data_IF_662944637978
#
_entry.id   IF_662944637978
#
_cell.length_a   1.000
_cell.length_b   1.000
_cell.length_c   1.000
_cell.angle_alpha   90.00
_cell.angle_beta   90.00
_cell.angle_gamma   90.00
#
_symmetry.space_group_name_H-M   'P 1'
#
loop_
_entity.id
_entity.type
_entity.pdbx_description
1 polymer ?
#
# COMPACT_ATOMS: atom_id res chain seq x y z
N UNK A 1 42.52 -25.51 41.72
CA UNK A 1 41.01 -26.56 41.64
C UNK A 1 41.62 -27.60 41.91
N UNK A 2 40.82 -28.05 43.26
CA UNK A 2 40.79 -29.23 44.12
C UNK A 2 40.56 -30.67 43.52
N UNK A 3 40.76 -31.88 43.65
CA UNK A 3 40.11 -32.86 42.77
C UNK A 3 38.83 -33.04 42.98
N UNK A 4 38.32 -31.99 44.06
CA UNK A 4 36.80 -32.18 44.43
C UNK A 4 36.35 -31.02 43.69
N UNK A 5 37.23 -30.02 43.50
CA UNK A 5 35.89 -29.12 42.45
C UNK A 5 35.88 -29.72 41.19
N UNK A 6 36.91 -30.42 40.59
CA UNK A 6 36.54 -30.93 39.33
C UNK A 6 35.49 -31.57 39.45
N UNK A 7 35.32 -32.71 40.04
CA UNK A 7 34.53 -33.72 40.47
C UNK A 7 32.93 -33.13 40.45
N UNK A 8 33.02 -32.16 41.19
CA UNK A 8 31.37 -31.36 41.26
C UNK A 8 31.18 -30.86 39.92
N UNK A 9 32.17 -29.92 39.12
CA UNK A 9 31.91 -29.67 38.25
C UNK A 9 31.31 -30.75 36.70
N UNK A 10 31.72 -31.66 36.79
CA UNK A 10 31.78 -33.42 35.84
C UNK A 10 30.10 -32.95 36.26
N UNK A 11 29.39 -33.04 37.47
CA UNK A 11 28.29 -33.57 38.14
C UNK A 11 26.62 -32.49 37.46
N UNK A 12 27.80 -31.34 37.42
CA UNK A 12 26.66 -29.69 37.24
C UNK A 12 26.67 -30.18 35.80
N UNK A 13 27.45 -30.48 34.99
CA UNK A 13 27.62 -30.87 33.65
C UNK A 13 26.50 -31.82 33.41
N UNK A 14 27.10 -32.47 34.04
CA UNK A 14 25.93 -34.21 33.56
C UNK A 14 24.46 -33.88 34.10
N UNK A 15 24.59 -33.14 35.11
CA UNK A 15 22.95 -32.52 35.54
C UNK A 15 22.50 -31.44 34.89
N UNK A 16 22.79 -30.59 33.99
CA UNK A 16 22.59 -29.36 32.96
C UNK A 16 21.83 -30.18 31.80
N UNK A 17 23.29 -31.10 31.02
CA UNK A 17 23.01 -32.23 30.11
C UNK A 17 21.58 -32.60 30.34
N UNK A 18 21.34 -33.28 31.54
CA UNK A 18 19.64 -34.20 32.18
C UNK A 18 19.04 -33.62 31.54
N UNK A 19 19.05 -32.47 32.26
CA UNK A 19 17.68 -31.25 32.31
C UNK A 19 17.19 -30.97 30.95
N UNK A 20 18.28 -30.65 29.53
CA UNK A 20 17.96 -30.16 28.06
C UNK A 20 17.32 -31.73 27.56
N UNK A 21 18.10 -32.54 28.12
CA UNK A 21 17.57 -34.25 27.47
C UNK A 21 16.20 -34.08 27.90
N UNK A 22 15.58 -34.05 28.88
CA UNK A 22 14.03 -33.78 29.58
C UNK A 22 13.59 -33.15 28.85
N UNK A 23 13.85 -31.89 28.10
CA UNK A 23 13.15 -30.68 27.09
C UNK A 23 12.91 -31.37 25.92
N UNK A 24 13.21 -32.17 25.68
CA UNK A 24 13.56 -32.95 24.16
C UNK A 24 11.94 -33.77 24.02
N UNK A 25 11.39 -33.21 23.11
CA UNK A 25 9.84 -33.94 22.41
C UNK A 25 10.08 -35.36 21.90
N UNK A 26 11.27 -35.01 21.01
CA UNK A 26 11.66 -36.18 20.06
C UNK A 26 12.01 -37.45 20.79
N UNK A 27 12.46 -36.98 22.23
CA UNK A 27 13.25 -38.33 22.87
C UNK A 27 12.48 -38.98 24.06
N UNK A 28 11.56 -39.75 23.51
CA UNK A 28 10.96 -39.94 24.71
C UNK A 28 11.53 -40.83 25.49
N UNK A 29 12.13 -40.43 26.90
CA UNK A 29 12.99 -40.94 27.73
C UNK A 29 12.46 -42.42 28.56
N UNK A 30 10.93 -42.01 28.39
CA UNK A 30 10.69 -42.91 29.18
C UNK A 30 9.66 -43.90 28.46
N UNK A 31 9.82 -43.96 27.28
CA UNK A 31 8.85 -44.82 25.95
C UNK A 31 8.89 -46.29 26.94
N UNK A 32 10.34 -46.55 26.74
CA UNK A 32 10.58 -48.37 27.47
C UNK A 32 11.22 -48.39 28.75
N UNK A 33 11.15 -49.78 29.22
CA UNK A 33 11.48 -50.06 31.08
C UNK A 33 12.66 -50.05 30.35
N UNK A 34 13.58 -50.60 29.47
CA UNK A 34 14.66 -50.14 29.34
C UNK A 34 15.43 -48.93 29.54
N UNK A 35 14.85 -47.74 28.62
CA UNK A 35 14.64 -46.54 28.70
C UNK A 35 14.70 -45.44 29.91
N UNK A 36 13.45 -46.29 30.41
CA UNK A 36 13.54 -45.67 32.46
C UNK A 36 14.57 -46.02 33.31
N UNK A 37 15.06 -47.31 33.41
CA UNK A 37 16.31 -48.03 34.06
C UNK A 37 17.54 -46.80 33.30
N UNK A 38 17.98 -46.93 32.21
CA UNK A 38 19.01 -45.75 31.71
C UNK A 38 19.03 -44.40 32.87
N UNK A 39 17.59 -44.16 32.41
CA UNK A 39 17.13 -42.46 33.19
C UNK A 39 17.63 -42.80 34.70
N UNK A 40 17.27 -43.90 35.25
CA UNK A 40 17.54 -44.04 36.54
C UNK A 40 18.97 -44.47 36.94
N UNK A 41 19.49 -45.00 36.25
CA UNK A 41 20.87 -44.87 36.45
C UNK A 41 21.78 -44.11 36.52
N UNK A 42 21.45 -42.65 35.39
CA UNK A 42 21.76 -41.28 35.16
C UNK A 42 21.64 -41.06 36.50
N UNK A 43 20.45 -40.73 36.91
CA UNK A 43 20.15 -39.82 38.08
C UNK A 43 21.02 -40.32 39.61
N UNK A 44 21.09 -41.62 39.57
CA UNK A 44 21.92 -42.69 40.67
C UNK A 44 23.43 -42.23 40.61
N UNK A 45 23.63 -42.30 39.30
CA UNK A 45 25.32 -41.60 39.20
C UNK A 45 25.51 -40.16 39.41
N UNK A 46 24.73 -39.01 38.92
CA UNK A 46 24.72 -37.84 39.16
C UNK A 46 24.75 -37.33 40.69
N UNK A 47 23.70 -37.69 41.87
CA UNK A 47 23.60 -37.92 42.87
C UNK A 47 24.28 -38.84 43.91
N UNK A 48 24.90 -40.24 43.39
CA UNK A 48 25.62 -40.96 44.34
C UNK A 48 26.66 -40.82 45.22
N UNK A 49 27.09 -41.03 46.16
CA UNK A 49 28.15 -40.75 46.99
C UNK A 49 29.37 -40.71 46.70
N UNK A 50 29.22 -39.39 46.97
CA UNK A 50 31.51 -39.03 46.51
C UNK A 50 31.98 -39.81 47.05
N UNK A 51 33.41 -40.08 46.34
CA UNK A 51 34.32 -40.44 47.13
C UNK A 51 35.21 -40.02 48.20
N UNK A 52 34.38 -38.90 48.30
CA UNK A 52 34.66 -38.05 49.93
C UNK A 52 33.67 -38.18 50.72
N UNK A 53 32.28 -39.19 50.41
CA UNK A 53 31.29 -39.27 51.12
C UNK A 53 30.65 -37.92 51.32
N UNK A 54 31.14 -37.27 50.46
CA UNK A 54 29.98 -36.15 50.41
C UNK A 54 28.63 -36.44 49.70
N UNK A 55 27.10 -35.49 48.99
CA UNK A 55 26.38 -35.64 48.75
C UNK A 55 26.37 -34.25 47.69
N UNK A 56 26.38 -34.81 46.31
CA UNK A 56 25.74 -34.13 45.37
C UNK A 56 24.55 -33.04 45.71
N UNK A 57 24.71 -31.67 45.72
CA UNK A 57 23.61 -30.79 45.45
C UNK A 57 23.27 -30.18 44.46
N UNK A 58 22.00 -30.67 43.55
CA UNK A 58 22.19 -29.67 42.72
C UNK A 58 21.62 -28.07 42.94
N UNK A 59 22.69 -27.03 42.36
CA UNK A 59 22.38 -25.56 42.33
C UNK A 59 20.82 -25.45 41.47
N UNK A 60 20.33 -24.59 42.66
CA UNK A 60 19.01 -23.53 41.95
C UNK A 60 19.59 -23.05 40.76
N UNK A 61 20.67 -21.77 40.37
CA UNK A 61 21.46 -21.06 39.41
C UNK A 61 21.17 -21.88 37.85
N UNK A 62 21.80 -23.37 38.28
CA UNK A 62 21.70 -23.94 37.11
C UNK A 62 20.46 -24.70 36.83
N UNK A 63 19.49 -24.93 37.00
CA UNK A 63 18.06 -24.52 36.99
C UNK A 63 17.64 -23.90 36.59
N UNK A 64 18.05 -22.51 36.99
CA UNK A 64 17.39 -21.15 36.55
C UNK A 64 17.78 -21.14 35.27
N UNK A 65 19.13 -21.22 34.79
CA UNK A 65 20.41 -21.07 33.98
C UNK A 65 19.42 -22.08 32.46
N UNK A 66 19.14 -23.05 32.37
CA UNK A 66 19.11 -24.35 31.74
C UNK A 66 17.04 -24.06 31.33
N UNK A 67 16.51 -23.83 32.31
CA UNK A 67 14.97 -23.92 31.96
C UNK A 67 14.80 -22.14 31.08
N UNK A 68 15.28 -21.27 32.04
CA UNK A 68 15.55 -19.96 30.97
C UNK A 68 15.68 -20.02 29.53
N UNK A 69 17.19 -20.81 29.52
CA UNK A 69 17.76 -21.07 28.06
C UNK A 69 16.55 -22.22 27.34
N UNK A 70 16.13 -22.98 27.78
CA UNK A 70 14.42 -23.69 26.74
C UNK A 70 13.27 -22.62 27.04
N UNK A 71 13.04 -21.85 27.75
CA UNK A 71 12.28 -21.03 27.31
C UNK A 71 12.18 -20.22 26.24
N UNK A 72 13.48 -19.41 26.22
CA UNK A 72 13.93 -18.52 25.12
C UNK A 72 14.01 -19.05 23.95
N UNK A 73 14.39 -20.52 23.78
CA UNK A 73 14.48 -20.92 22.41
C UNK A 73 14.16 -22.02 21.90
N UNK A 74 12.78 -22.42 21.75
CA UNK A 74 11.68 -23.14 20.96
C UNK A 74 12.71 -24.39 20.61
N UNK A 75 14.24 -24.27 19.69
CA UNK A 75 14.78 -25.52 19.17
C UNK A 75 15.36 -26.39 20.81
N UNK A 76 15.48 -25.44 21.85
CA UNK A 76 16.05 -26.67 22.78
C UNK A 76 14.94 -27.65 23.60
N UNK A 77 13.12 -27.48 23.33
CA UNK A 77 12.06 -28.13 23.64
C UNK A 77 11.63 -26.90 24.29
N UNK A 78 10.75 -27.61 25.20
CA UNK A 78 9.66 -27.23 26.13
C UNK A 78 9.99 -27.40 27.83
N UNK A 79 9.57 -26.13 28.89
CA UNK A 79 9.97 -26.73 30.26
C UNK A 79 8.73 -27.03 30.93
N UNK A 80 7.31 -27.40 30.20
CA UNK A 80 6.42 -28.16 30.44
C UNK A 80 6.64 -29.34 29.77
N UNK A 81 7.45 -29.66 29.05
CA UNK A 81 7.85 -31.23 28.94
C UNK A 81 8.72 -31.50 30.10
N UNK A 82 9.95 -30.61 30.22
CA UNK A 82 10.70 -30.97 31.59
C UNK A 82 9.94 -31.79 32.85
N UNK A 83 8.89 -30.36 32.68
CA UNK A 83 7.94 -30.89 34.52
C UNK A 83 7.27 -32.01 34.20
N UNK A 84 6.55 -32.29 32.80
CA UNK A 84 6.15 -33.79 32.57
C UNK A 84 6.65 -34.66 32.64
N UNK A 85 8.37 -35.06 32.43
CA UNK A 85 8.95 -35.84 32.50
C UNK A 85 9.15 -36.29 33.77
N UNK A 86 10.00 -34.94 34.38
CA UNK A 86 10.12 -35.31 35.77
C UNK A 86 9.19 -36.13 36.95
N UNK A 87 7.60 -35.48 36.78
CA UNK A 87 6.82 -36.50 37.36
C UNK A 87 6.90 -37.50 37.10
N UNK A 88 6.78 -38.01 35.46
CA UNK A 88 7.09 -39.51 35.36
C UNK A 88 8.10 -40.23 36.06
N UNK A 89 9.67 -39.85 36.26
CA UNK A 89 10.41 -40.15 36.62
C UNK A 89 10.27 -40.27 38.04
N UNK A 90 9.64 -39.33 39.27
CA UNK A 90 9.84 -39.47 40.45
C UNK A 90 8.45 -40.43 40.83
N UNK A 91 7.37 -40.81 39.87
CA UNK A 91 6.45 -41.56 40.09
C UNK A 91 6.84 -43.16 39.77
N UNK A 92 8.33 -43.58 38.92
CA UNK A 92 8.32 -44.35 38.60
C UNK A 92 9.45 -45.27 39.05
N UNK A 93 10.43 -44.44 39.74
CA UNK A 93 11.73 -44.17 40.62
C UNK A 93 11.06 -45.66 41.56
N UNK A 94 11.53 -46.67 41.77
CA UNK A 94 11.67 -47.41 43.10
C UNK A 94 12.42 -47.39 44.08
N UNK A 95 13.19 -47.15 45.14
CA UNK A 95 13.98 -47.54 45.75
C UNK A 95 14.62 -48.96 46.44
N UNK A 96 13.60 -49.66 46.33
CA UNK A 96 13.99 -50.92 46.84
C UNK A 96 14.56 -52.40 45.87
N UNK A 97 14.73 -51.25 44.47
CA UNK A 97 15.35 -52.27 43.38
C UNK A 97 16.84 -51.32 43.33
N UNK A 98 16.80 -50.18 43.75
CA UNK A 98 17.76 -49.51 43.42
C UNK A 98 18.99 -50.37 44.55
N UNK A 99 20.51 -49.75 43.68
CA UNK A 99 21.72 -50.00 44.77
C UNK A 99 21.97 -48.83 45.54
N UNK A 100 21.61 -47.95 44.87
CA UNK A 100 21.84 -46.13 45.57
C UNK A 100 20.26 -45.61 45.62
N UNK A 101 19.94 -45.53 46.91
CA UNK A 101 18.55 -44.67 46.93
C UNK A 101 18.30 -43.44 46.33
N UNK A 102 18.33 -42.77 45.80
CA UNK A 102 18.39 -41.45 44.94
C UNK A 102 16.62 -40.54 45.31
N UNK A 103 15.94 -41.47 45.55
CA UNK A 103 14.64 -40.65 45.98
C UNK A 103 14.45 -39.27 46.66
N UNK A 104 14.80 -38.84 47.38
CA UNK A 104 14.97 -37.89 48.53
C UNK A 104 15.66 -36.64 47.04
N UNK A 105 16.50 -36.84 45.76
CA UNK A 105 17.02 -36.19 45.13
C UNK A 105 15.95 -35.30 44.07
N UNK A 106 15.12 -36.92 43.70
CA UNK A 106 13.93 -36.58 42.60
C UNK A 106 12.91 -35.79 43.22
N UNK A 107 12.93 -36.56 44.10
CA UNK A 107 11.54 -35.16 45.02
C UNK A 107 12.31 -33.68 45.03
N UNK A 108 13.34 -33.43 45.56
CA UNK A 108 13.79 -32.43 45.41
C UNK A 108 13.89 -31.10 43.99
N UNK A 109 14.09 -32.25 43.29
CA UNK A 109 14.57 -31.78 41.95
C UNK A 109 12.98 -31.33 40.75
N UNK A 110 12.35 -32.12 41.41
CA UNK A 110 10.97 -31.88 40.70
C UNK A 110 10.42 -30.73 41.61
N UNK A 111 10.36 -30.39 42.74
CA UNK A 111 9.70 -29.92 43.51
C UNK A 111 10.69 -28.01 43.18
N UNK A 112 11.69 -28.41 43.02
CA UNK A 112 12.57 -26.95 42.72
C UNK A 112 12.43 -26.72 41.13
N UNK A 113 12.41 -27.61 40.06
CA UNK A 113 11.62 -27.25 38.75
C UNK A 113 10.28 -26.39 38.52
N UNK A 114 9.72 -27.31 39.45
CA UNK A 114 7.90 -26.88 39.28
C UNK A 114 7.84 -25.14 39.64
N UNK A 115 8.40 -25.35 40.96
CA UNK A 115 8.86 -23.74 41.81
C UNK A 115 9.02 -22.99 40.33
N UNK A 116 10.55 -23.28 40.07
CA UNK A 116 11.18 -22.56 39.13
C UNK A 116 10.36 -22.25 38.02
N UNK A 117 9.69 -23.04 37.03
CA UNK A 117 8.25 -23.32 36.11
C UNK A 117 7.54 -22.09 36.01
N UNK A 118 7.06 -22.02 37.37
CA UNK A 118 5.89 -21.41 37.98
C UNK A 118 6.64 -19.83 38.35
N UNK A 119 7.62 -19.71 38.16
CA UNK A 119 8.26 -18.04 38.40
C UNK A 119 8.17 -17.57 37.35
N UNK A 120 9.00 -18.67 36.17
CA UNK A 120 8.88 -17.97 35.08
C UNK A 120 7.48 -17.57 34.50
N UNK A 121 6.50 -18.66 34.42
CA UNK A 121 5.51 -18.13 34.22
C UNK A 121 5.07 -16.95 34.37
N UNK A 122 4.73 -16.81 35.38
CA UNK A 122 4.35 -15.47 35.99
C UNK A 122 5.64 -14.10 35.70
N UNK A 123 6.49 -14.19 35.27
CA UNK A 123 7.16 -13.06 35.03
C UNK A 123 6.88 -13.11 33.68
N UNK A 124 6.75 -13.66 32.66
CA UNK A 124 5.96 -13.31 31.38
C UNK A 124 4.76 -12.55 31.54
N UNK A 125 3.59 -13.00 32.03
CA UNK A 125 2.40 -12.61 32.31
C UNK A 125 2.63 -11.29 32.55
N UNK A 126 3.44 -10.60 33.81
CA UNK A 126 4.09 -8.85 34.12
C UNK A 126 4.56 -7.96 32.75
N UNK A 127 5.74 -9.13 32.28
CA UNK A 127 6.22 -8.25 30.79
C UNK A 127 5.31 -8.05 30.03
N UNK A 128 4.54 -9.40 29.53
CA UNK A 128 3.06 -8.94 28.93
C UNK A 128 2.06 -8.10 29.10
N UNK A 129 1.88 -7.17 30.78
CA UNK A 129 1.22 -6.39 30.75
C UNK A 129 1.62 -5.20 30.51
N UNK A 130 3.28 -5.07 30.57
CA UNK A 130 4.09 -3.75 31.10
C UNK A 130 4.22 -3.52 29.42
N UNK A 131 4.13 -4.53 28.29
CA UNK A 131 4.46 -4.29 27.00
C UNK A 131 3.48 -4.40 26.22
N UNK A 132 2.53 -4.97 26.66
CA UNK A 132 0.90 -4.64 25.82
C UNK A 132 0.43 -3.26 26.18
N UNK A 133 0.61 -3.09 26.96
CA UNK A 133 -0.22 -0.83 26.97
C UNK A 133 0.88 -0.38 26.09
N UNK A 134 2.47 -0.48 26.06
CA UNK A 134 2.99 0.61 25.56
C UNK A 134 2.65 0.19 23.48
N UNK A 135 2.83 -0.93 23.46
CA UNK A 135 2.16 -1.33 22.24
C UNK A 135 1.22 -0.82 21.63
N UNK A 136 0.08 -1.22 22.70
CA UNK A 136 -1.72 -0.48 22.18
C UNK A 136 -1.04 0.99 21.50
N UNK A 137 -0.58 1.37 22.76
CA UNK A 137 -0.44 2.99 22.31
C UNK A 137 0.42 3.66 21.22
N UNK A 138 1.55 2.57 21.31
CA UNK A 138 2.25 2.77 19.65
C UNK A 138 1.37 2.95 18.46
N UNK A 139 0.57 1.91 18.76
CA UNK A 139 -0.02 1.40 17.28
C UNK A 139 -1.30 2.45 17.65
N UNK A 140 -1.66 2.98 18.37
CA UNK A 140 -2.62 3.99 18.27
C UNK A 140 -2.20 5.58 17.37
N UNK A 141 -1.04 5.71 17.80
CA UNK A 141 -0.62 7.11 17.52
C UNK A 141 0.02 6.54 16.17
N UNK A 142 0.19 5.59 15.31
CA UNK A 142 0.51 5.28 13.99
C UNK A 142 -0.76 5.34 13.50
N UNK A 143 -1.95 4.87 14.36
CA UNK A 143 -3.30 4.74 13.46
C UNK A 143 -3.82 6.24 13.16
N UNK A 144 -3.73 7.48 13.96
CA UNK A 144 -3.79 8.44 13.87
C UNK A 144 -2.64 9.23 13.25
N UNK A 145 -1.70 8.75 12.79
CA UNK A 145 -0.45 9.83 11.76
C UNK A 145 -1.12 8.96 11.03
N UNK A 146 -2.06 7.79 10.18
CA UNK A 146 -2.39 7.68 8.90
C UNK A 146 -3.23 8.13 8.71
N UNK A 147 -4.05 8.36 10.11
CA UNK A 147 -5.14 8.94 8.99
C UNK A 147 -5.93 10.59 8.87
N UNK A 148 -4.74 11.14 9.35
CA UNK A 148 -4.03 12.64 9.60
C UNK A 148 -3.42 12.75 7.84
N UNK A 149 -2.34 11.74 7.51
CA UNK A 149 -1.82 11.66 6.32
C UNK A 149 -2.84 11.41 4.85
N UNK A 150 -3.75 10.30 5.65
CA UNK A 150 -5.09 10.01 4.79
C UNK A 150 -6.14 11.10 4.58
N UNK A 151 -6.13 12.31 5.09
CA UNK A 151 -7.14 13.07 5.23
C UNK A 151 -6.53 14.21 4.27
N UNK A 152 -5.18 14.16 4.71
CA UNK A 152 -4.58 14.96 3.50
C UNK A 152 -4.17 15.18 2.03
N UNK A 153 -4.11 13.61 1.96
CA UNK A 153 -3.67 12.95 0.52
C UNK A 153 -5.28 12.81 -0.30
N UNK A 154 -6.31 12.87 0.46
CA UNK A 154 -7.48 13.27 -0.08
C UNK A 154 -8.31 14.75 -0.27
N UNK A 155 -7.66 15.44 0.34
CA UNK A 155 -7.61 16.68 0.00
C UNK A 155 -6.70 17.74 -1.14
N UNK A 156 -5.74 17.31 -0.98
CA UNK A 156 -4.78 17.21 -1.95
C UNK A 156 -5.05 16.47 -3.15
N UNK A 157 -5.58 15.05 -3.75
CA UNK A 157 -5.97 14.77 -4.63
C UNK A 157 -7.51 15.41 -5.25
N UNK A 158 -8.16 16.32 -4.07
CA UNK A 158 -9.23 16.45 -4.79
C UNK A 158 -9.00 17.86 -5.47
N UNK A 159 -7.94 18.89 -4.73
CA UNK A 159 -7.55 19.81 -5.49
C UNK A 159 -6.77 19.66 -7.01
N UNK A 160 -5.91 18.79 -7.07
CA UNK A 160 -5.55 17.83 -8.63
C UNK A 160 -6.31 17.97 -8.80
N UNK A 161 -7.38 16.85 -8.70
CA UNK A 161 -8.83 16.70 -9.79
C UNK A 161 -9.00 17.69 -10.18
N UNK A 162 -9.59 18.86 -9.45
CA UNK A 162 -10.09 20.06 -9.55
C UNK A 162 -9.47 20.89 -10.70
N UNK A 163 -8.32 21.21 -10.38
CA UNK A 163 -6.83 21.36 -11.53
C UNK A 163 -6.82 20.89 -12.83
N UNK A 164 -6.45 19.29 -12.68
CA UNK A 164 -6.99 18.53 -13.98
C UNK A 164 -8.22 19.23 -14.96
N UNK A 165 -9.18 19.34 -13.98
CA UNK A 165 -10.55 19.61 -14.73
C UNK A 165 -10.48 20.80 -15.14
N UNK A 166 -9.99 21.82 -14.87
CA UNK A 166 -9.92 23.05 -15.03
C UNK A 166 -8.83 23.22 -16.78
N UNK A 167 -7.63 22.76 -16.87
CA UNK A 167 -6.82 22.18 -17.35
C UNK A 167 -7.69 21.34 -18.77
N UNK A 168 -8.27 20.30 -18.91
CA UNK A 168 -9.12 19.96 -19.81
C UNK A 168 -9.80 20.93 -20.34
N UNK A 169 -10.47 21.75 -19.54
CA UNK A 169 -11.24 22.68 -20.42
C UNK A 169 -10.57 23.66 -20.81
N UNK A 170 -9.29 23.98 -20.42
CA UNK A 170 -8.70 24.99 -21.42
C UNK A 170 -7.74 24.63 -22.22
N UNK A 171 -7.60 23.11 -22.62
CA UNK A 171 -6.94 22.16 -23.58
C UNK A 171 -8.02 22.02 -24.47
N UNK A 172 -9.26 21.77 -24.29
CA UNK A 172 -10.70 21.60 -25.58
C UNK A 172 -10.79 22.94 -26.17
N UNK A 173 -10.58 24.02 -25.37
CA UNK A 173 -10.88 25.92 -25.61
C UNK A 173 -9.76 26.14 -26.89
N UNK A 174 -8.34 25.70 -26.28
CA UNK A 174 -7.27 25.98 -26.75
C UNK A 174 -7.50 25.16 -28.15
N UNK A 175 -7.75 23.75 -28.62
CA UNK A 175 -8.14 22.83 -29.49
C UNK A 175 -9.57 23.76 -30.64
N UNK A 176 -10.51 23.80 -29.43
CA UNK A 176 -11.65 24.96 -30.41
C UNK A 176 -11.26 25.89 -31.60
N UNK A 177 -10.34 26.65 -30.47
CA UNK A 177 -9.32 27.91 -31.48
C UNK A 177 -8.76 27.74 -32.51
N UNK A 178 -7.94 26.35 -32.62
CA UNK A 178 -7.17 25.92 -33.60
C UNK A 178 -8.03 25.78 -34.28
N UNK A 179 -9.04 24.27 -34.47
CA UNK A 179 -9.89 24.17 -35.62
C UNK A 179 -11.02 25.53 -36.01
N UNK A 180 -11.01 26.13 -35.47
CA UNK A 180 -11.35 27.78 -35.99
C UNK A 180 -10.90 28.33 -37.20
N UNK A 181 -9.58 28.24 -36.62
CA UNK A 181 -8.25 29.58 -37.60
C UNK A 181 -8.42 28.22 -38.77
N UNK A 182 -7.65 27.28 -38.40
CA UNK A 182 -7.78 26.52 -39.80
C UNK A 182 -8.86 26.59 -40.41
N UNK A 183 -9.71 26.56 -40.29
CA UNK A 183 -11.07 25.98 -40.40
C UNK A 183 -11.29 27.68 -41.34
N UNK A 184 -11.39 28.60 -41.22
CA UNK A 184 -11.65 30.31 -41.78
C UNK A 184 -10.33 30.16 -42.87
N UNK A 185 -8.80 30.10 -42.77
CA UNK A 185 -7.88 29.99 -43.35
C UNK A 185 -8.44 28.75 -44.74
N UNK A 186 -8.21 27.96 -44.76
CA UNK A 186 -8.69 26.92 -45.66
C UNK A 186 -9.62 26.91 -46.05
N UNK A 187 -10.94 27.10 -45.39
CA UNK A 187 -12.71 27.93 -46.55
C UNK A 187 -12.17 28.88 -47.13
N UNK A 188 -11.61 30.25 -46.42
CA UNK A 188 -11.24 31.67 -46.89
C UNK A 188 -10.19 31.36 -48.61
N UNK A 189 -9.27 30.30 -48.33
CA UNK A 189 -8.51 30.10 -49.58
C UNK A 189 -9.65 29.16 -50.73
N UNK A 190 -9.47 28.45 -49.99
CA UNK A 190 -10.42 27.55 -51.00
C UNK A 190 -11.67 27.90 -51.78
N UNK A 191 -12.76 29.34 -51.08
CA UNK A 191 -13.33 30.20 -51.47
C UNK A 191 -12.91 30.79 -52.54
N UNK A 192 -11.99 31.88 -51.80
CA UNK A 192 -11.21 32.84 -52.94
C UNK A 192 -11.01 31.94 -54.32
N UNK A 193 -10.06 30.90 -54.21
CA UNK A 193 -9.51 30.20 -55.74
C UNK A 193 -10.73 29.80 -56.57
N UNK A 194 -11.38 29.49 -55.65
CA UNK A 194 -12.76 29.19 -56.82
C UNK A 194 -13.51 30.34 -57.54
N UNK A 195 -13.68 31.59 -56.67
CA UNK A 195 -14.03 33.08 -57.39
C UNK A 195 -13.17 33.15 -58.31
N UNK A 196 -11.88 33.26 -58.12
CA UNK A 196 -10.89 34.15 -59.17
C UNK A 196 -11.02 32.80 -60.17
N UNK A 197 -10.87 31.10 -60.40
CA UNK A 197 -11.03 30.60 -60.98
C UNK A 197 -12.31 30.95 -62.41
N UNK A 198 -13.04 31.33 -62.05
CA UNK A 198 -14.73 31.19 -62.55
C UNK A 198 -14.95 32.55 -62.59
N UNK A 199 -13.83 33.74 -62.77
CA UNK A 199 -14.32 34.84 -62.71
C UNK A 199 -14.38 35.57 -64.51
N UNK A 200 -14.35 34.52 -65.01
CA UNK A 200 -14.08 34.74 -66.40
C UNK A 200 -15.16 34.36 -67.01
N UNK A 201 -15.73 32.72 -66.60
CA UNK A 201 -16.85 32.19 -67.01
C UNK A 201 -18.28 32.59 -66.58
N UNK A 202 -18.58 32.77 -65.74
CA UNK A 202 -19.63 33.44 -65.34
C UNK A 202 -20.08 34.86 -65.43
N UNK A 203 -21.34 35.42 -65.48
CA UNK A 203 -21.79 37.01 -65.52
C UNK A 203 -21.16 37.58 -64.26
N UNK A 204 -20.51 38.45 -64.13
CA UNK A 204 -20.27 39.10 -62.91
C UNK A 204 -21.56 39.34 -61.99
N UNK A 205 -22.82 39.71 -62.26
CA UNK A 205 -23.93 38.91 -61.35
C UNK A 205 -24.20 37.80 -60.81
N UNK A 206 -24.19 37.05 -61.22
CA UNK A 206 -24.22 35.80 -60.93
C UNK A 206 -22.95 35.42 -59.63
N UNK A 207 -22.45 35.91 -60.37
CA UNK A 207 -21.16 35.00 -59.56
C UNK A 207 -20.91 35.82 -58.24
N UNK A 208 -21.80 37.14 -58.03
CA UNK A 208 -21.58 38.23 -57.05
C UNK A 208 -22.43 37.23 -55.98
N UNK A 209 -23.87 37.11 -56.31
CA UNK A 209 -24.77 36.77 -55.43
C UNK A 209 -24.63 35.10 -55.07
N UNK A 210 -23.82 34.16 -55.83
CA UNK A 210 -23.23 33.22 -55.08
C UNK A 210 -22.16 33.13 -54.07
N UNK A 211 -20.89 34.24 -54.14
CA UNK A 211 -20.33 34.77 -53.17
C UNK A 211 -21.01 35.16 -52.11
N UNK A 212 -21.86 35.84 -52.18
CA UNK A 212 -22.65 36.53 -50.79
C UNK A 212 -23.43 35.46 -50.16
N UNK A 213 -24.40 34.38 -51.10
CA UNK A 213 -24.69 33.70 -50.37
C UNK A 213 -23.76 32.74 -49.25
N UNK A 214 -22.44 31.99 -50.23
CA UNK A 214 -21.76 31.63 -49.30
C UNK A 214 -20.74 32.01 -48.37
N UNK A 215 -20.76 33.20 -48.57
CA UNK A 215 -20.13 34.82 -47.50
C UNK A 215 -21.24 34.50 -45.93
N UNK A 216 -22.69 34.21 -46.41
CA UNK A 216 -23.72 34.43 -45.53
C UNK A 216 -23.04 32.83 -44.26
N UNK A 217 -23.24 31.84 -45.23
CA UNK A 217 -23.13 30.53 -44.98
C UNK A 217 -21.67 30.49 -43.93
N UNK A 218 -20.82 30.73 -44.31
CA UNK A 218 -20.07 30.67 -43.31
C UNK A 218 -19.65 31.68 -42.49
N UNK A 219 -19.85 33.22 -42.29
CA UNK A 219 -19.30 33.81 -41.04
C UNK A 219 -20.61 33.63 -40.29
N UNK A 220 -22.36 32.96 -40.89
CA UNK A 220 -22.85 31.55 -39.62
C UNK A 220 -21.99 31.01 -38.62
N UNK A 221 -21.26 30.05 -39.90
CA UNK A 221 -20.49 28.74 -39.30
C UNK A 221 -19.56 29.03 -38.48
N UNK A 222 -18.77 29.90 -38.79
CA UNK A 222 -17.77 30.73 -37.96
C UNK A 222 -18.32 31.14 -36.69
N UNK A 223 -19.35 32.18 -36.60
CA UNK A 223 -19.91 32.56 -35.04
C UNK A 223 -20.21 31.69 -34.81
N UNK A 224 -21.04 30.63 -35.24
CA UNK A 224 -21.28 29.20 -34.18
C UNK A 224 -20.36 28.64 -33.46
N UNK A 225 -19.22 28.13 -34.17
CA UNK A 225 -17.87 27.95 -33.87
C UNK A 225 -17.36 28.57 -32.67
N UNK A 226 -17.20 30.25 -32.88
CA UNK A 226 -16.45 31.07 -32.11
C UNK A 226 -17.33 31.42 -30.48
N UNK A 227 -18.91 30.80 -30.74
CA UNK A 227 -19.70 31.18 -29.68
C UNK A 227 -19.91 29.56 -28.93
N UNK A 228 -19.87 28.32 -29.90
CA UNK A 228 -19.27 27.33 -28.76
C UNK A 228 -17.94 27.31 -27.97
N UNK A 229 -16.49 27.68 -28.56
CA UNK A 229 -15.34 28.10 -28.03
C UNK A 229 -16.01 29.18 -26.62
N UNK A 230 -16.17 30.16 -27.17
CA UNK A 230 -16.81 31.43 -26.34
C UNK A 230 -16.99 30.51 -24.56
N UNK A 231 -18.26 29.71 -24.77
CA UNK A 231 -19.43 29.11 -23.85
C UNK A 231 -18.18 27.89 -23.13
N UNK A 232 -17.74 27.62 -23.67
CA UNK A 232 -16.71 26.24 -23.26
C UNK A 232 -15.51 27.28 -22.22
N UNK A 233 -14.97 27.84 -22.64
CA UNK A 233 -13.83 28.76 -22.18
C UNK A 233 -13.92 29.69 -21.19
N UNK A 234 -15.16 30.61 -21.10
CA UNK A 234 -15.01 31.70 -20.37
C UNK A 234 -16.47 31.48 -20.12
N UNK A 235 -16.80 31.12 -18.96
CA UNK A 235 -18.23 31.80 -18.22
C UNK A 235 -18.66 32.75 -18.19
N UNK A 236 -18.05 33.92 -19.02
CA UNK A 236 -19.12 35.33 -19.12
C UNK A 236 -20.38 35.48 -19.16
N UNK A 237 -21.07 35.97 -18.55
CA UNK A 237 -22.63 36.08 -18.93
C UNK A 237 -23.17 37.42 -19.34
N UNK A 238 -22.32 37.57 -20.35
CA UNK A 238 -22.70 39.03 -21.10
C UNK A 238 -21.84 38.88 -22.76
N UNK A 239 -22.45 38.75 -23.77
CA UNK A 239 -22.17 38.99 -25.03
C UNK A 239 -23.63 39.07 -25.78
N UNK A 240 -23.24 39.99 -26.59
CA UNK A 240 -24.35 40.92 -27.67
C UNK A 240 -23.65 40.22 -29.07
N UNK A 241 -25.12 39.79 -29.10
CA UNK A 241 -25.13 39.44 -30.40
C UNK A 241 -25.02 40.33 -32.04
N UNK A 242 -24.91 41.58 -31.02
CA UNK A 242 -25.03 42.66 -32.02
C UNK A 242 -23.75 42.54 -33.40
N UNK A 243 -22.50 42.39 -33.42
CA UNK A 243 -21.89 42.15 -34.21
C UNK A 243 -21.65 40.97 -35.57
N UNK A 244 -22.68 39.98 -35.10
CA UNK A 244 -23.25 39.10 -36.19
C UNK A 244 -24.39 39.29 -36.82
N UNK A 245 -25.80 39.95 -36.20
CA UNK A 245 -26.60 41.31 -36.55
C UNK A 245 -26.23 42.03 -37.73
N UNK A 246 -25.43 42.96 -37.35
CA UNK A 246 -24.85 43.76 -38.29
C UNK A 246 -23.93 43.15 -39.51
N UNK A 247 -23.02 42.14 -39.42
CA UNK A 247 -22.06 41.51 -40.62
C UNK A 247 -23.47 40.87 -41.48
N UNK A 248 -24.37 40.15 -41.18
CA UNK A 248 -25.68 39.78 -41.88
C UNK A 248 -26.36 40.76 -42.70
N UNK A 249 -27.09 42.03 -42.08
CA UNK A 249 -27.51 42.91 -42.61
C UNK A 249 -26.40 43.58 -43.54
N UNK A 250 -25.19 43.62 -43.20
CA UNK A 250 -24.43 44.28 -44.53
C UNK A 250 -24.55 43.38 -45.65
N UNK A 251 -24.50 42.19 -45.34
CA UNK A 251 -24.11 40.83 -46.64
C UNK A 251 -25.57 41.29 -47.02
N UNK A 252 -26.80 40.83 -46.70
CA UNK A 252 -27.80 41.16 -47.31
C UNK A 252 -27.74 42.41 -47.75
N UNK A 253 -27.88 43.74 -47.30
CA UNK A 253 -27.77 44.64 -48.29
C UNK A 253 -27.08 44.67 -49.28
N UNK A 254 -25.80 43.88 -49.54
CA UNK A 254 -25.23 44.18 -50.59
C UNK A 254 -25.53 43.39 -51.85
N UNK A 255 -26.48 42.24 -51.28
CA UNK A 255 -26.94 40.92 -51.85
C UNK A 255 -28.14 41.68 -52.74
N UNK A 256 -29.33 42.70 -52.05
CA UNK A 256 -30.10 43.35 -52.52
C UNK A 256 -30.13 44.28 -53.48
N UNK A 257 -28.46 45.22 -53.31
CA UNK A 257 -27.90 46.13 -54.21
C UNK A 257 -27.36 45.67 -55.54
N UNK A 258 -26.84 43.89 -55.36
CA UNK A 258 -27.07 43.66 -56.66
C UNK A 258 -27.85 43.06 -57.30
N UNK A 259 -28.87 42.67 -56.53
CA UNK A 259 -30.25 42.25 -57.48
C UNK A 259 -30.90 43.39 -58.54
N UNK A 260 -30.68 44.80 -57.52
CA UNK A 260 -31.10 46.01 -57.78
C UNK A 260 -30.15 46.87 -59.17
N UNK A 261 -28.99 46.04 -59.15
CA UNK A 261 -28.37 46.61 -60.08
C UNK A 261 -28.00 45.73 -61.19
N UNK A 262 -28.42 44.48 -61.14
CA UNK A 262 -28.97 43.81 -62.27
C UNK A 262 -30.08 43.82 -62.79
N UNK A 263 -31.06 44.04 -62.32
CA UNK A 263 -32.65 44.78 -62.61
C UNK A 263 -32.38 45.64 -63.15
N UNK A 264 -31.54 46.80 -63.58
CA UNK A 264 -31.45 48.17 -63.88
C UNK A 264 -30.45 47.57 -64.93
N UNK A 265 -29.63 46.93 -65.34
CA UNK A 265 -28.86 46.54 -66.35
C UNK A 265 -27.49 47.30 -66.43
N UNK A 266 -26.97 48.00 -65.24
CA UNK A 266 -26.23 48.86 -64.96
C UNK A 266 -25.33 48.71 -65.59
N UNK A 267 -24.34 47.57 -65.53
CA UNK A 267 -23.49 47.05 -66.58
C UNK A 267 -23.46 46.69 -67.63
N UNK A 268 -24.48 46.71 -68.45
CA UNK A 268 -24.86 46.24 -69.84
C UNK A 268 -24.92 47.74 -70.08
N UNK A 269 -25.52 48.92 -69.48
CA UNK A 269 -25.97 50.02 -69.89
C UNK A 269 -24.35 50.72 -70.22
N UNK A 270 -23.50 50.43 -69.05
CA UNK A 270 -21.73 51.13 -68.77
C UNK A 270 -21.10 50.06 -70.50
N UNK A 271 -21.49 49.17 -70.82
CA UNK A 271 -20.56 48.02 -71.78
C UNK A 271 -21.08 48.73 -73.04
N UNK A 272 -22.21 49.35 -73.11
CA UNK A 272 -23.04 50.01 -74.18
C UNK A 272 -22.56 51.70 -74.48
N UNK A 273 -21.30 52.27 -73.32
CA UNK A 273 -20.88 53.49 -73.48
C UNK A 273 -19.46 53.48 -73.57
N UNK A 274 -18.87 52.04 -73.96
CA UNK A 274 -17.75 51.99 -73.71
C UNK A 274 -16.92 51.41 -75.38
N UNK A 275 -18.15 51.63 -76.19
CA UNK A 275 -17.78 50.36 -77.31
C UNK A 275 -18.70 51.57 -78.32
#
# INVERSE_FOLDING_TARGET
>A
MTTRDREEEVRREAFREFLYDLARPEKDLLASKTDRSTVYKKLEKIYGVMPDGNEFRHYYSDIFSVLSTIKNNPEKGSIDIVGLNLDRIKRGYNPEISHNDVSKYINKLYDHVSLEMARLSYTDSIDWRGTGEERVRAAEEKIEGIENISKELVSKFQEQKSSIEKQQRDYIAILGIFAAIVLAFTGGIAFSTSVLNNINCVSPYRLIIIVLVIGVVLINTLYCLFYYIDRLAIRANSKTIKPIIIANAILLFLLIATIVAWRFGWIEYRNHLIL
#
